data_IF_678786032095
#
_entry.id   IF_678786032095
#
_cell.length_a   1.000
_cell.length_b   1.000
_cell.length_c   1.000
_cell.angle_alpha   90.00
_cell.angle_beta   90.00
_cell.angle_gamma   90.00
#
_symmetry.space_group_name_H-M   'P 1'
#
loop_
_entity.id
_entity.type
_entity.pdbx_description
1 polymer ?
#
# COMPACT_ATOMS: atom_id res chain seq x y z
N UNK A 1 9.48 7.73 11.03
CA UNK A 1 9.45 6.41 10.18
C UNK A 1 8.76 6.64 8.97
N UNK A 2 9.20 5.95 7.87
CA UNK A 2 8.87 6.06 6.42
C UNK A 2 8.81 4.35 6.40
N UNK A 3 7.09 3.84 5.92
CA UNK A 3 7.55 2.92 5.78
C UNK A 3 7.03 2.09 4.25
N UNK A 4 7.80 1.41 3.72
CA UNK A 4 7.27 1.41 2.16
C UNK A 4 6.69 0.08 1.71
N UNK A 5 5.41 0.26 0.64
CA UNK A 5 4.62 -0.75 0.14
C UNK A 5 4.75 -1.05 -1.31
N UNK A 6 4.48 -2.17 -1.80
CA UNK A 6 3.50 -2.32 -2.92
C UNK A 6 2.18 -2.01 -2.95
N UNK A 7 1.60 -2.30 -4.45
CA UNK A 7 0.61 -1.96 -4.77
C UNK A 7 -0.13 -3.01 -5.88
N UNK A 8 -0.60 -4.30 -5.78
CA UNK A 8 -1.05 -5.01 -6.63
C UNK A 8 -2.49 -5.22 -6.69
N UNK A 9 -2.88 -6.44 -7.46
CA UNK A 9 -4.42 -6.54 -7.31
C UNK A 9 -4.62 -6.67 -8.81
N UNK A 10 -6.04 -6.21 -9.11
CA UNK A 10 -6.34 -6.30 -10.60
C UNK A 10 -6.92 -5.33 -10.68
N UNK A 11 -7.81 -3.93 -9.59
CA UNK A 11 -7.66 -2.76 -9.65
C UNK A 11 -6.08 -2.37 -9.81
N UNK A 12 -6.04 -0.47 -10.95
CA UNK A 12 -4.84 -0.13 -11.23
C UNK A 12 -5.08 1.05 -10.35
N UNK A 13 -4.24 1.70 -9.86
CA UNK A 13 -3.63 2.74 -8.41
C UNK A 13 -3.92 3.93 -9.48
N UNK A 14 -4.68 4.78 -8.76
CA UNK A 14 -5.05 6.60 -9.85
C UNK A 14 -5.88 6.05 -11.38
N UNK A 15 -6.25 4.75 -11.11
CA UNK A 15 -7.78 4.67 -12.28
C UNK A 15 -8.93 4.48 -11.80
N UNK A 16 -8.80 3.28 -10.74
CA UNK A 16 -10.27 2.98 -10.44
C UNK A 16 -9.87 3.25 -9.12
N UNK A 17 -9.17 3.83 -8.19
CA UNK A 17 -9.36 4.48 -7.25
C UNK A 17 -8.14 5.41 -7.07
N UNK A 18 -8.48 6.98 -6.18
CA UNK A 18 -7.74 7.90 -6.03
C UNK A 18 -6.12 7.15 -5.94
N UNK A 19 -5.22 7.86 -6.33
CA UNK A 19 -3.68 7.65 -6.25
C UNK A 19 -3.25 7.36 -5.14
N UNK A 20 -2.56 5.95 -4.11
CA UNK A 20 -1.82 6.04 -3.39
C UNK A 20 -0.65 5.89 -3.60
N UNK A 21 0.19 7.02 -2.62
CA UNK A 21 1.73 6.51 -2.67
C UNK A 21 2.38 5.26 -2.47
N UNK A 22 3.62 5.11 -2.96
CA UNK A 22 4.42 3.89 -2.31
C UNK A 22 5.38 3.73 -1.12
N UNK A 23 4.21 4.83 -0.10
CA UNK A 23 5.40 5.01 0.94
C UNK A 23 4.34 5.82 1.96
N UNK A 24 4.13 5.54 3.06
CA UNK A 24 3.52 6.15 4.49
C UNK A 24 4.69 6.68 5.55
N UNK A 25 4.56 7.54 5.82
CA UNK A 25 5.46 8.74 6.79
C UNK A 25 4.39 8.39 8.12
N UNK A 26 5.42 7.73 9.16
CA UNK A 26 5.06 7.67 10.17
C UNK A 26 5.58 8.99 11.07
N UNK A 27 4.81 9.44 11.82
CA UNK A 27 5.28 11.04 12.48
C UNK A 27 5.69 10.62 13.89
N UNK A 28 6.83 11.48 14.35
CA UNK A 28 7.25 10.94 15.48
C UNK A 28 6.10 10.84 16.74
N UNK A 29 6.20 10.23 17.52
CA UNK A 29 5.36 9.61 18.48
C UNK A 29 3.74 8.74 18.25
N UNK A 30 4.02 8.50 17.06
CA UNK A 30 2.81 7.85 16.21
C UNK A 30 3.20 6.55 16.11
N UNK A 31 2.34 5.53 16.81
CA UNK A 31 2.52 3.97 16.35
C UNK A 31 1.21 3.52 15.21
N UNK A 32 0.55 4.42 14.54
CA UNK A 32 -0.39 3.94 13.78
C UNK A 32 -0.24 4.89 12.65
N UNK A 33 -0.15 4.51 11.14
CA UNK A 33 -0.30 5.30 10.19
C UNK A 33 -2.11 4.57 9.34
N UNK A 34 -2.41 5.33 8.37
CA UNK A 34 -3.37 5.01 7.67
C UNK A 34 -3.26 5.30 5.98
N UNK A 35 -3.53 3.95 5.31
CA UNK A 35 -3.77 4.03 3.92
C UNK A 35 -5.37 4.40 3.75
N UNK A 36 -5.74 5.55 2.84
CA UNK A 36 -7.12 5.60 2.82
C UNK A 36 -7.38 4.89 1.12
N UNK A 37 -8.03 4.26 0.94
CA UNK A 37 -8.42 3.51 -0.49
C UNK A 37 -10.17 4.29 -0.67
N UNK A 38 -9.91 5.19 -1.95
CA UNK A 38 -11.46 5.26 -2.13
C UNK A 38 -11.44 5.43 -3.87
N UNK A 39 -12.87 4.22 -4.23
CA UNK A 39 -13.01 4.08 -5.19
C UNK A 39 -13.03 5.31 -5.78
N UNK A 40 -12.97 5.26 -7.23
CA UNK A 40 -13.28 6.23 -8.51
C UNK A 40 -14.65 5.75 -9.48
N UNK A 41 -15.36 6.34 -8.80
CA UNK A 41 -17.10 6.32 -9.62
C UNK A 41 -16.51 6.89 -11.42
N UNK A 42 -16.91 5.74 -12.32
CA UNK A 42 -16.60 6.32 -14.08
C UNK A 42 -17.75 5.74 -14.85
N UNK A 43 -17.67 5.85 -15.93
CA UNK A 43 -18.55 5.26 -16.63
C UNK A 43 -18.84 3.98 -16.98
N UNK A 44 -17.12 3.39 -16.98
CA UNK A 44 -17.20 2.35 -17.65
C UNK A 44 -17.81 1.00 -16.78
N UNK A 45 -17.64 -0.48 -17.16
CA UNK A 45 -18.05 -1.05 -16.12
C UNK A 45 -17.00 -2.00 -15.97
N UNK A 46 -16.59 -2.28 -15.00
CA UNK A 46 -15.67 -2.75 -14.90
C UNK A 46 -16.10 -4.00 -14.15
N UNK A 47 -15.59 -5.11 -14.36
CA UNK A 47 -15.93 -6.62 -13.70
C UNK A 47 -15.41 -6.26 -12.19
N UNK A 48 -15.51 -7.60 -11.19
CA UNK A 48 -15.24 -7.14 -9.69
C UNK A 48 -13.75 -7.32 -9.53
N UNK A 49 -13.15 -6.53 -9.18
CA UNK A 49 -11.90 -6.40 -9.22
C UNK A 49 -11.07 -6.14 -7.48
N UNK A 50 -9.54 -6.41 -7.43
CA UNK A 50 -9.08 -6.88 -6.18
C UNK A 50 -8.02 -5.49 -6.23
N UNK A 51 -7.52 -5.75 -4.73
CA UNK A 51 -6.42 -4.66 -3.93
C UNK A 51 -5.40 -5.48 -3.30
N UNK A 52 -4.36 -5.33 -3.43
CA UNK A 52 -3.39 -6.61 -2.32
C UNK A 52 -2.27 -5.27 -2.23
N UNK A 53 -2.22 -5.54 -1.08
CA UNK A 53 -0.96 -4.14 -0.20
C UNK A 53 0.11 -4.91 0.19
N UNK A 54 1.01 -4.76 -0.02
CA UNK A 54 2.37 -5.71 -0.03
C UNK A 54 3.25 -4.82 1.00
N UNK A 55 3.59 -4.95 2.55
CA UNK A 55 4.79 -4.50 3.33
C UNK A 55 5.58 -4.85 2.43
N UNK A 56 6.60 -3.67 2.48
CA UNK A 56 8.19 -4.44 1.54
C UNK A 56 9.34 -4.16 3.19
N UNK A 57 9.25 -5.74 3.46
CA UNK A 57 10.41 -5.85 3.92
C UNK A 57 11.60 -5.02 3.85
N UNK A 58 12.19 -3.75 4.90
CA UNK A 58 13.29 -3.57 4.56
C UNK A 58 14.12 -4.17 5.13
N UNK A 59 15.68 -4.29 4.12
CA UNK A 59 16.50 -5.35 4.43
C UNK A 59 17.33 -4.75 5.65
N UNK A 60 17.36 -5.36 7.17
CA UNK A 60 17.45 -5.25 8.01
C UNK A 60 18.92 -5.04 7.98
N UNK A 61 19.90 -6.03 7.43
CA UNK A 61 21.12 -6.14 7.52
C UNK A 61 21.52 -7.14 8.54
N UNK A 62 20.78 -7.66 9.43
CA UNK A 62 20.72 -8.56 10.45
C UNK A 62 20.32 -9.99 9.73
N UNK A 63 21.42 -11.14 9.82
CA UNK A 63 21.35 -12.24 9.67
C UNK A 63 19.92 -12.84 10.42
N UNK A 64 18.99 -13.88 9.77
CA UNK A 64 18.43 -14.40 10.90
C UNK A 64 19.45 -15.48 11.08
N UNK A 65 19.56 -15.21 12.61
CA UNK A 65 19.96 -16.24 13.40
C UNK A 65 18.92 -16.69 13.59
N UNK A 66 18.62 -17.88 12.99
CA UNK A 66 17.58 -19.18 13.34
C UNK A 66 18.91 -20.05 14.17
N UNK A 67 18.73 -19.21 15.87
CA UNK A 67 19.06 -20.11 16.42
C UNK A 67 17.89 -20.95 17.48
#
# INVERSE_FOLDING_TARGET
>A
MIIYFDIGGTATNGVDYLLIPDSLLILPNDSIGTISISPIQDTVFDDNESIKVYLIATCTGLAYDSA
#
